data_IF_070718842131
#
_entry.id   IF_070718842131
#
_cell.length_a   1.000
_cell.length_b   1.000
_cell.length_c   1.000
_cell.angle_alpha   90.00
_cell.angle_beta   90.00
_cell.angle_gamma   90.00
#
_symmetry.space_group_name_H-M   'P 1'
#
loop_
_entity.id
_entity.type
_entity.pdbx_description
1 polymer ?
#
# COMPACT_ATOMS: atom_id res chain seq x y z
N UNK A 1 -6.45 6.82 17.62
CA UNK A 1 -5.91 7.26 17.49
C UNK A 1 -4.83 7.41 17.72
N UNK A 2 -4.22 7.18 17.49
CA UNK A 2 -3.68 7.86 17.73
C UNK A 2 -2.64 8.18 17.86
N UNK A 3 -3.26 8.38 18.01
CA UNK A 3 -2.14 8.73 17.95
C UNK A 3 -1.17 9.42 18.26
N UNK A 4 -0.96 8.25 18.19
CA UNK A 4 0.10 7.83 18.11
C UNK A 4 0.81 8.57 16.51
N UNK A 5 0.80 9.49 16.52
CA UNK A 5 1.01 9.82 14.91
C UNK A 5 2.04 10.47 14.64
N UNK A 6 2.97 10.84 15.61
CA UNK A 6 4.49 11.41 15.82
C UNK A 6 5.17 10.09 15.85
N UNK A 7 6.12 10.00 14.63
CA UNK A 7 7.51 9.26 14.50
C UNK A 7 8.80 10.30 13.74
N UNK A 8 9.50 10.70 15.42
CA UNK A 8 10.37 11.45 14.48
C UNK A 8 10.32 12.88 14.52
N UNK A 9 9.67 13.19 15.63
CA UNK A 9 8.91 14.90 14.70
C UNK A 9 8.05 14.78 14.00
N UNK A 10 7.77 13.82 13.03
CA UNK A 10 6.72 14.02 11.92
C UNK A 10 5.03 13.85 12.34
N UNK A 11 4.66 14.50 11.85
CA UNK A 11 2.89 14.40 12.48
C UNK A 11 2.24 13.95 10.78
N UNK A 12 1.89 12.65 11.63
CA UNK A 12 1.02 11.81 10.02
C UNK A 12 -0.14 12.44 10.41
N UNK A 13 -1.25 12.61 9.56
CA UNK A 13 -2.48 12.78 9.76
C UNK A 13 -3.35 11.94 8.75
N UNK A 14 -4.79 11.39 9.10
CA UNK A 14 -5.16 10.84 8.43
C UNK A 14 -6.64 10.98 8.07
N UNK A 15 -7.31 11.02 7.27
CA UNK A 15 -8.28 12.22 6.66
C UNK A 15 -9.49 11.01 7.20
N UNK A 16 -10.76 11.40 7.38
CA UNK A 16 -11.72 10.74 7.22
C UNK A 16 -12.00 9.95 6.49
N UNK A 17 -11.72 10.27 5.31
CA UNK A 17 -11.68 9.92 3.60
C UNK A 17 -10.76 8.76 3.37
N UNK A 18 -9.89 8.85 3.69
CA UNK A 18 -8.54 7.71 3.53
C UNK A 18 -8.78 6.97 4.63
N UNK A 19 -9.07 7.17 5.79
CA UNK A 19 -9.28 6.42 6.56
C UNK A 19 -10.40 5.02 6.28
N UNK A 20 -11.05 5.30 5.87
CA UNK A 20 -11.87 4.56 4.91
C UNK A 20 -11.26 3.31 4.45
N UNK A 21 -10.35 3.35 3.82
CA UNK A 21 -9.37 2.57 3.24
C UNK A 21 -10.10 2.43 1.79
N UNK A 22 -9.61 1.45 1.03
CA UNK A 22 -9.71 0.51 -0.64
C UNK A 22 -9.50 -0.77 -0.28
N UNK A 23 -9.96 -1.59 -0.65
CA UNK A 23 -9.67 -2.87 -0.94
C UNK A 23 -9.20 -3.30 -2.50
N UNK A 24 -8.57 -4.26 -1.99
CA UNK A 24 -7.52 -4.68 -3.12
C UNK A 24 -6.90 -5.98 -2.88
N UNK A 25 -7.47 -6.87 -4.15
CA UNK A 25 -7.14 -8.40 -4.09
C UNK A 25 -6.66 -8.56 -4.99
N UNK A 26 -5.56 -7.83 -6.03
CA UNK A 26 -4.44 -7.96 -7.03
C UNK A 26 -3.58 -6.58 -6.48
N UNK A 27 -1.92 -7.11 -6.88
CA UNK A 27 -1.28 -5.76 -7.35
C UNK A 27 -0.29 -6.17 -8.29
N UNK A 28 -0.25 -5.32 -9.01
CA UNK A 28 0.55 -5.56 -10.15
C UNK A 28 1.74 -4.43 -9.97
N UNK A 29 2.79 -4.67 -9.81
CA UNK A 29 3.86 -4.41 -9.71
C UNK A 29 5.06 -3.75 -10.77
N UNK A 30 5.32 -2.70 -11.30
CA UNK A 30 5.87 -2.09 -12.72
C UNK A 30 7.52 -1.39 -11.42
N UNK A 31 8.44 -1.31 -12.62
CA UNK A 31 9.42 -0.54 -12.14
C UNK A 31 10.12 -0.31 -13.27
N UNK A 32 11.27 1.36 -13.05
CA UNK A 32 12.03 1.75 -13.88
C UNK A 32 13.38 1.98 -12.95
N UNK A 33 14.37 2.31 -13.62
CA UNK A 33 15.26 2.70 -12.89
C UNK A 33 15.33 3.81 -11.55
N UNK A 34 14.14 4.48 -11.71
CA UNK A 34 13.96 5.57 -10.85
C UNK A 34 12.87 5.13 -9.47
N UNK A 35 12.06 4.53 -10.08
CA UNK A 35 10.80 4.31 -9.01
C UNK A 35 10.13 3.09 -9.39
N UNK A 36 9.06 2.64 -8.32
CA UNK A 36 8.21 1.37 -8.88
C UNK A 36 6.80 1.95 -8.96
N UNK A 37 5.79 1.18 -9.62
CA UNK A 37 4.99 1.35 -9.56
C UNK A 37 3.69 0.83 -9.16
N UNK A 38 3.04 0.35 -8.26
CA UNK A 38 2.23 -0.44 -7.47
C UNK A 38 0.57 0.18 -7.65
N UNK A 39 0.32 -1.06 -8.63
CA UNK A 39 -1.02 -0.49 -8.86
C UNK A 39 -1.95 -1.65 -8.41
N UNK A 40 -3.07 -1.32 -7.48
CA UNK A 40 -3.68 -2.00 -6.57
C UNK A 40 -5.54 -1.86 -7.18
N UNK A 41 -5.63 -3.58 -7.27
CA UNK A 41 -6.90 -3.78 -7.98
C UNK A 41 -7.88 -4.33 -7.57
N UNK A 42 -8.77 -4.24 -7.70
CA UNK A 42 -10.18 -5.01 -6.81
C UNK A 42 -10.97 -5.98 -8.17
N UNK A 43 -10.70 -7.21 -7.85
CA UNK A 43 -11.01 -8.52 -9.41
C UNK A 43 -12.22 -8.63 -8.83
N UNK A 44 -13.51 -8.98 -9.15
CA UNK A 44 -14.84 -9.10 -8.43
C UNK A 44 -15.17 -10.51 -9.76
N UNK A 45 -15.42 -11.68 -9.14
CA UNK A 45 -15.97 -12.56 -9.71
C UNK A 45 -17.33 -12.38 -10.82
N UNK A 46 -16.75 -12.88 -11.97
CA UNK A 46 -18.01 -12.68 -12.74
C UNK A 46 -17.81 -11.61 -13.84
N UNK A 47 -17.04 -10.45 -12.99
CA UNK A 47 -16.73 -9.24 -13.90
C UNK A 47 -15.75 -9.45 -14.86
N UNK A 48 -16.01 -8.88 -16.06
CA UNK A 48 -14.43 -9.19 -17.11
C UNK A 48 -13.19 -8.16 -17.17
N UNK A 49 -13.48 -7.25 -16.28
CA UNK A 49 -12.60 -6.13 -15.67
C UNK A 49 -12.22 -5.63 -14.37
N UNK A 50 -11.40 -5.60 -14.65
CA UNK A 50 -10.66 -5.47 -13.21
C UNK A 50 -10.54 -4.01 -12.98
N UNK A 51 -10.29 -3.34 -11.96
CA UNK A 51 -10.04 -1.57 -11.93
C UNK A 51 -9.19 -1.56 -11.09
N UNK A 52 -8.12 -1.02 -11.74
CA UNK A 52 -7.24 -0.31 -10.66
C UNK A 52 -7.83 0.75 -9.65
N UNK A 53 -7.77 0.40 -8.23
CA UNK A 53 -8.15 1.28 -7.10
C UNK A 53 -7.37 2.68 -6.66
N UNK A 54 -5.88 2.05 -6.86
CA UNK A 54 -4.94 3.00 -6.49
C UNK A 54 -3.24 2.60 -7.24
N UNK A 55 -3.17 3.63 -7.50
CA UNK A 55 -2.09 3.83 -8.05
C UNK A 55 -0.60 4.34 -7.01
N UNK A 56 0.40 3.40 -6.66
CA UNK A 56 1.40 4.24 -5.69
C UNK A 56 2.41 3.93 -5.97
N UNK A 57 3.50 5.40 -6.39
CA UNK A 57 4.97 5.36 -6.59
C UNK A 57 5.46 5.31 -5.13
N UNK A 58 6.65 4.75 -5.43
CA UNK A 58 7.58 4.37 -4.42
C UNK A 58 9.00 4.67 -5.00
N UNK A 59 10.07 5.71 -4.81
CA UNK A 59 11.46 5.34 -4.58
C UNK A 59 11.97 4.23 -4.45
N UNK A 60 12.94 3.41 -5.37
CA UNK A 60 13.63 2.47 -4.66
C UNK A 60 14.26 2.01 -3.42
N UNK A 61 14.55 3.40 -2.86
CA UNK A 61 14.81 3.11 -1.02
C UNK A 61 13.80 2.21 -0.61
N UNK A 62 12.74 3.35 -0.74
CA UNK A 62 11.23 2.87 0.36
C UNK A 62 10.70 1.88 -0.69
N UNK A 63 10.61 1.33 -1.71
CA UNK A 63 9.97 0.08 -1.81
C UNK A 63 11.03 -1.15 -0.87
N UNK A 64 12.44 -0.72 -0.76
CA UNK A 64 12.80 -2.13 -0.11
C UNK A 64 12.67 -1.74 1.45
N UNK A 65 12.71 -0.71 2.06
CA UNK A 65 12.11 -0.63 3.41
C UNK A 65 10.31 -1.26 3.46
N UNK A 66 9.51 -0.72 2.12
CA UNK A 66 8.04 -1.19 2.11
C UNK A 66 8.19 -2.89 2.22
N UNK A 67 9.41 -3.23 1.49
CA UNK A 67 8.90 -4.85 1.71
C UNK A 67 9.67 -5.96 2.35
N UNK A 68 10.37 -4.82 3.53
CA UNK A 68 10.88 -5.63 5.02
C UNK A 68 9.51 -5.77 5.58
N UNK A 69 9.26 -4.24 5.85
CA UNK A 69 7.94 -4.59 6.86
C UNK A 69 6.64 -5.11 6.61
N UNK A 70 6.34 -5.18 5.16
CA UNK A 70 5.06 -5.72 4.99
C UNK A 70 5.78 -7.39 5.21
N UNK A 71 7.31 -7.94 4.88
CA UNK A 71 7.02 -8.95 5.49
C UNK A 71 7.66 -9.27 6.64
N UNK A 72 7.61 -8.61 7.79
CA UNK A 72 7.37 -8.72 8.89
C UNK A 72 6.52 -8.92 9.37
N UNK A 73 5.31 -8.07 8.77
CA UNK A 73 3.89 -7.76 9.02
C UNK A 73 3.14 -8.86 9.37
N UNK A 74 3.15 -9.67 7.61
CA UNK A 74 2.74 -10.86 7.07
C UNK A 74 2.89 -11.86 8.15
N UNK A 75 4.27 -12.04 8.50
CA UNK A 75 4.88 -13.18 9.27
C UNK A 75 3.91 -12.96 10.26
N UNK A 76 3.98 -11.61 11.30
CA UNK A 76 2.96 -11.71 12.54
C UNK A 76 1.56 -12.26 12.51
N UNK A 77 0.97 -11.46 11.61
CA UNK A 77 -0.17 -12.23 10.88
C UNK A 77 -0.98 -13.39 10.49
N UNK A 78 0.12 -13.84 10.62
CA UNK A 78 -0.28 -15.32 10.44
C UNK A 78 -0.23 -16.19 11.82
N UNK A 79 -1.57 -16.46 11.83
CA UNK A 79 -0.85 -17.47 13.37
C UNK A 79 -1.21 -18.63 13.13
#
# INVERSE_FOLDING_TARGET
MDDNKKKDGLNIELSEEVAQGSYSNLAIINHSPSEFVLDFIQMMPGVPKAKVKSRILLTPQHAKRFLKALNENVRKGQA
#
